data_IF_937399097395
#
_entry.id   IF_937399097395
#
_cell.length_a   1.000
_cell.length_b   1.000
_cell.length_c   1.000
_cell.angle_alpha   90.00
_cell.angle_beta   90.00
_cell.angle_gamma   90.00
#
_symmetry.space_group_name_H-M   'P 1'
#
loop_
_entity.id
_entity.type
_entity.pdbx_description
1 polymer ?
#
# COMPACT_ATOMS: atom_id res chain seq x y z
N UNK A 1 -28.99 -14.71 -5.51
CA UNK A 1 -27.98 -13.76 -6.14
C UNK A 1 -28.60 -12.80 -6.64
N UNK A 2 -28.41 -11.13 -6.43
CA UNK A 2 -28.94 -10.08 -6.92
C UNK A 2 -28.06 -10.34 -8.54
N UNK A 3 -29.31 -10.41 -9.62
CA UNK A 3 -29.00 -10.28 -10.91
C UNK A 3 -28.18 -8.86 -11.78
N UNK A 4 -28.10 -8.00 -10.94
CA UNK A 4 -27.17 -6.42 -10.81
C UNK A 4 -26.01 -6.59 -10.12
N UNK A 5 -25.67 -7.43 -9.38
CA UNK A 5 -24.11 -7.59 -8.81
C UNK A 5 -23.32 -7.53 -9.18
N UNK A 6 -21.73 -6.67 -9.05
CA UNK A 6 -21.14 -6.18 -9.96
C UNK A 6 -19.50 -6.37 -9.05
N UNK A 7 -19.09 -7.27 -10.27
CA UNK A 7 -17.72 -7.20 -9.37
C UNK A 7 -16.48 -7.03 -10.00
N UNK A 8 -15.13 -6.80 -9.77
CA UNK A 8 -13.71 -6.45 -10.29
C UNK A 8 -13.04 -5.99 -9.68
N UNK A 9 -11.74 -6.40 -10.22
CA UNK A 9 -10.68 -6.13 -9.86
C UNK A 9 -10.03 -4.59 -10.33
N UNK A 10 -9.91 -3.95 -9.11
CA UNK A 10 -9.46 -2.34 -9.44
C UNK A 10 -7.29 -2.00 -9.20
N UNK A 11 -6.43 -2.10 -9.73
CA UNK A 11 -5.92 -1.31 -9.49
C UNK A 11 -5.43 -0.46 -9.13
N UNK A 12 -4.89 0.54 -7.78
CA UNK A 12 -4.78 1.68 -7.68
C UNK A 12 -3.32 1.93 -7.67
N UNK A 13 -2.61 3.06 -9.06
CA UNK A 13 -1.53 3.17 -9.00
C UNK A 13 -1.37 4.86 -9.34
N UNK A 14 0.01 5.22 -9.06
CA UNK A 14 0.53 7.06 -9.21
C UNK A 14 1.80 6.56 -8.71
N UNK A 15 2.45 7.77 -8.39
CA UNK A 15 3.71 8.25 -7.82
C UNK A 15 3.60 7.78 -6.42
N UNK A 16 4.86 7.35 -5.95
CA UNK A 16 5.02 7.40 -4.34
C UNK A 16 4.05 8.59 -3.72
N UNK A 17 3.75 8.13 -2.89
CA UNK A 17 3.18 9.48 -1.61
C UNK A 17 2.07 10.08 -1.92
N UNK A 18 1.61 9.79 -3.13
CA UNK A 18 0.13 10.59 -3.73
C UNK A 18 -0.66 10.08 -2.81
N UNK A 19 -1.05 8.82 -2.00
CA UNK A 19 -1.66 8.50 -0.98
C UNK A 19 -2.82 7.60 -1.39
N UNK A 20 -2.04 6.57 -2.72
CA UNK A 20 -2.67 5.26 -2.43
C UNK A 20 -3.11 4.17 -1.72
N UNK A 21 -2.26 4.18 -0.59
CA UNK A 21 -2.51 3.40 0.79
C UNK A 21 -3.60 4.01 1.53
N UNK A 22 -3.61 5.45 2.15
CA UNK A 22 -4.56 6.11 2.42
C UNK A 22 -5.74 6.09 1.89
N UNK A 23 -6.03 5.88 0.66
CA UNK A 23 -7.29 6.24 0.10
C UNK A 23 -7.93 5.06 0.09
N UNK A 24 -7.17 4.00 -0.10
CA UNK A 24 -7.39 2.71 0.33
C UNK A 24 -8.26 2.59 1.48
N UNK A 25 -7.23 2.23 2.50
CA UNK A 25 -7.61 2.13 4.16
C UNK A 25 -8.95 2.95 4.26
N UNK A 26 -8.81 4.20 3.50
CA UNK A 26 -10.17 4.94 3.94
C UNK A 26 -11.16 4.95 3.59
N UNK A 27 -11.28 4.21 2.05
CA UNK A 27 -12.50 3.25 1.56
C UNK A 27 -13.17 1.98 2.57
N UNK A 28 -12.13 1.39 2.38
CA UNK A 28 -12.26 0.32 3.41
C UNK A 28 -13.02 0.10 4.88
N UNK A 29 -12.24 1.68 5.45
CA UNK A 29 -12.74 1.79 6.83
C UNK A 29 -11.64 1.00 7.65
N UNK A 30 -10.66 0.29 7.17
CA UNK A 30 -10.00 -0.34 8.23
C UNK A 30 -8.39 0.17 7.31
N UNK A 31 -7.18 -0.39 8.34
CA UNK A 31 -6.15 0.14 8.25
C UNK A 31 -5.44 -1.13 7.92
N UNK A 32 -5.41 -1.79 6.60
CA UNK A 32 -4.84 -2.66 6.16
C UNK A 32 -3.70 -2.64 5.59
N UNK A 33 -3.29 -1.24 4.90
CA UNK A 33 -1.92 -1.17 4.10
C UNK A 33 -1.06 0.29 5.05
N UNK A 34 0.06 -0.17 4.55
CA UNK A 34 0.59 1.02 5.47
C UNK A 34 0.95 2.48 4.88
N UNK A 35 1.53 2.74 5.89
CA UNK A 35 1.02 4.32 5.13
C UNK A 35 2.58 5.20 5.69
N UNK A 36 3.00 5.54 5.04
CA UNK A 36 4.62 6.93 4.60
C UNK A 36 4.74 7.84 3.77
N UNK A 37 5.23 9.11 4.59
CA UNK A 37 5.57 9.76 3.89
C UNK A 37 6.87 9.63 2.96
N UNK A 38 7.59 8.67 3.26
CA UNK A 38 8.49 8.04 2.69
C UNK A 38 8.09 7.48 1.19
N UNK A 39 9.32 7.13 0.40
CA UNK A 39 8.99 6.78 -1.02
C UNK A 39 9.22 5.00 -0.90
N UNK A 40 8.55 4.50 -1.59
CA UNK A 40 8.97 2.60 -1.06
C UNK A 40 8.39 2.24 -0.03
N UNK A 41 6.81 2.75 0.24
CA UNK A 41 5.94 2.55 1.29
C UNK A 41 5.80 1.10 1.40
N UNK A 42 4.82 1.18 -0.13
CA UNK A 42 4.51 -0.62 -0.35
C UNK A 42 5.43 -0.91 -1.43
N UNK A 43 5.37 -2.40 -1.26
CA UNK A 43 6.41 -3.11 -1.83
C UNK A 43 6.49 -3.81 -2.12
N UNK A 44 5.11 -4.63 -2.18
CA UNK A 44 4.39 -5.78 -2.66
C UNK A 44 2.49 -5.19 -3.02
N UNK A 45 2.18 -5.96 -4.40
CA UNK A 45 0.69 -5.91 -4.12
C UNK A 45 -0.34 -6.26 -3.07
N UNK A 46 -1.21 -4.72 -2.61
CA UNK A 46 -1.92 -5.33 -1.39
C UNK A 46 -3.37 -5.53 -1.99
N UNK A 47 -3.75 -6.67 -1.77
CA UNK A 47 -5.10 -6.90 -2.15
C UNK A 47 -6.30 -6.87 -0.79
N UNK A 48 -6.94 -5.68 -1.33
CA UNK A 48 -7.98 -5.51 -0.18
C UNK A 48 -9.37 -5.41 -0.96
N UNK A 49 -10.42 -6.08 0.14
CA UNK A 49 -11.85 -6.57 -0.61
C UNK A 49 -12.98 -5.82 0.31
N UNK A 50 -14.04 -4.70 -0.73
CA UNK A 50 -14.78 -3.76 -0.26
C UNK A 50 -16.07 -4.39 -1.03
N UNK A 51 -16.96 -5.30 0.47
CA UNK A 51 -18.37 -5.94 -0.12
C UNK A 51 -19.35 -4.35 0.16
N UNK A 52 -20.62 -4.43 -1.01
CA UNK A 52 -21.52 -3.85 -0.76
C UNK A 52 -22.71 -4.90 -1.35
N UNK A 53 -24.09 -4.04 -1.00
CA UNK A 53 -25.25 -4.65 -1.83
C UNK A 53 -25.17 -4.62 -3.10
N UNK A 54 -24.32 -3.29 -3.88
CA UNK A 54 -24.57 -3.38 -5.43
C UNK A 54 -23.20 -3.70 -5.87
N UNK A 55 -22.00 -4.46 -4.92
CA UNK A 55 -21.25 -5.20 -5.84
C UNK A 55 -20.09 -5.40 -4.77
N UNK A 56 -18.80 -6.13 -5.62
CA UNK A 56 -17.75 -6.22 -4.41
C UNK A 56 -16.25 -5.53 -5.67
N UNK A 57 -15.64 -4.75 -4.74
CA UNK A 57 -14.27 -4.45 -5.49
C UNK A 57 -13.03 -4.59 -4.63
N UNK A 58 -12.50 -5.48 -5.81
CA UNK A 58 -10.76 -6.19 -5.55
C UNK A 58 -10.20 -5.11 -5.71
N UNK A 59 -9.97 -4.50 -4.23
CA UNK A 59 -8.81 -3.26 -4.75
C UNK A 59 -7.22 -4.04 -5.03
N UNK A 60 -6.11 -3.29 -5.51
CA UNK A 60 -4.69 -3.92 -5.59
C UNK A 60 -4.06 -2.75 -5.44
N UNK A 61 -3.81 -2.04 -4.38
CA UNK A 61 -2.42 -1.51 -4.26
C UNK A 61 -1.18 -1.93 -4.39
N UNK A 62 -0.86 -1.18 -6.03
CA UNK A 62 0.36 -1.48 -5.93
C UNK A 62 1.53 -0.39 -5.52
N UNK A 63 2.98 -0.99 -5.39
CA UNK A 63 4.22 -0.56 -5.45
C UNK A 63 3.84 0.89 -6.39
N UNK A 64 4.44 2.03 -6.04
CA UNK A 64 4.30 3.53 -6.77
C UNK A 64 5.23 3.35 -7.71
N UNK A 65 4.83 3.62 -9.25
CA UNK A 65 5.56 3.47 -10.16
C UNK A 65 6.96 4.27 -10.49
N UNK A 66 7.73 3.74 -10.25
CA UNK A 66 9.64 4.95 -10.28
C UNK A 66 10.51 3.75 -11.21
N UNK A 67 11.43 4.55 -11.44
CA UNK A 67 12.81 4.11 -12.14
C UNK A 67 13.35 2.86 -11.24
N UNK A 68 13.63 1.92 -11.31
CA UNK A 68 14.25 1.07 -10.68
C UNK A 68 15.92 1.24 -10.30
N UNK A 69 16.37 0.85 -9.30
CA UNK A 69 17.40 1.01 -8.97
C UNK A 69 18.70 0.28 -8.75
N UNK A 70 17.65 -0.74 -8.43
CA UNK A 70 18.50 -2.58 -7.46
C UNK A 70 17.34 -2.92 -7.57
N UNK A 71 17.44 -4.84 -7.28
CA UNK A 71 16.45 -5.93 -8.07
C UNK A 71 15.30 -5.69 -7.28
N UNK A 72 15.34 -4.95 -5.89
CA UNK A 72 13.49 -5.06 -5.21
C UNK A 72 13.12 -3.77 -5.91
N UNK A 73 13.77 -2.42 -6.11
CA UNK A 73 13.38 -1.81 -7.30
C UNK A 73 12.64 -2.15 -8.64
N UNK A 74 13.40 -2.90 -9.37
CA UNK A 74 12.64 -4.14 -10.08
C UNK A 74 11.46 -4.75 -10.12
N UNK A 75 11.75 -6.01 -9.08
CA UNK A 75 10.61 -6.45 -8.16
C UNK A 75 8.90 -5.62 -8.03
N UNK A 76 9.62 -4.62 -7.63
CA UNK A 76 8.25 -3.64 -7.56
C UNK A 76 7.67 -2.95 -8.82
N UNK A 77 8.00 -2.56 -9.76
CA UNK A 77 8.05 -2.40 -11.02
C UNK A 77 7.19 -3.24 -11.90
N UNK A 78 7.51 -4.87 -11.72
CA UNK A 78 7.20 -5.67 -12.46
C UNK A 78 5.72 -6.31 -12.07
N UNK A 79 5.51 -6.23 -10.31
CA UNK A 79 4.68 -6.20 -9.58
C UNK A 79 3.32 -5.34 -10.18
N UNK A 80 3.87 -3.66 -10.45
CA UNK A 80 2.88 -2.41 -10.63
C UNK A 80 2.72 -2.94 -12.24
N UNK A 81 3.22 -3.45 -13.56
CA UNK A 81 2.69 -3.73 -14.59
C UNK A 81 2.18 -4.80 -14.71
N UNK A 82 2.09 -5.89 -13.74
CA UNK A 82 1.78 -7.08 -14.31
C UNK A 82 0.07 -7.15 -13.73
N UNK A 83 0.16 -6.16 -12.20
CA UNK A 83 -1.28 -5.99 -11.87
C UNK A 83 -2.39 -5.33 -13.06
N UNK A 84 -1.36 -4.06 -13.55
CA UNK A 84 -2.35 -3.21 -14.73
C UNK A 84 -2.97 -4.32 -15.81
N UNK A 85 -2.46 -5.73 -16.06
CA UNK A 85 -2.68 -6.35 -17.23
C UNK A 85 -4.07 -7.07 -16.89
N UNK A 86 -4.53 -7.32 -15.87
CA UNK A 86 -5.11 -8.63 -14.88
C UNK A 86 -6.33 -7.78 -14.05
N UNK A 87 -6.87 -6.41 -14.34
CA UNK A 87 -7.83 -5.53 -14.03
C UNK A 87 -9.02 -5.11 -14.82
N UNK A 88 -10.28 -4.67 -13.99
CA UNK A 88 -11.48 -4.52 -15.21
C UNK A 88 -11.04 -2.97 -14.85
N UNK A 89 -10.80 -2.32 -14.27
CA UNK A 89 -10.62 -0.66 -13.94
C UNK A 89 -9.32 -0.12 -12.92
N UNK A 90 -8.94 1.03 -13.35
CA UNK A 90 -7.62 1.34 -13.04
C UNK A 90 -8.13 2.69 -12.24
N UNK A 91 -7.42 2.77 -11.07
CA UNK A 91 -7.57 3.98 -10.27
C UNK A 91 -6.01 4.71 -10.35
N UNK A 92 -5.74 5.96 -11.29
CA UNK A 92 -4.60 6.80 -11.21
C UNK A 92 -4.95 7.88 -9.98
N UNK A 93 -3.79 7.83 -9.44
CA UNK A 93 -3.74 8.56 -8.36
C UNK A 93 -2.63 10.11 -8.09
N UNK A 94 -3.23 11.39 -8.30
CA UNK A 94 -2.33 11.88 -8.59
C UNK A 94 -2.33 13.36 -7.83
N UNK A 95 -1.75 13.94 -7.65
CA UNK A 95 -1.67 15.60 -6.56
C UNK A 95 -2.23 16.42 -7.47
N UNK A 96 -2.80 17.57 -6.96
CA UNK A 96 -3.27 18.89 -7.40
C UNK A 96 -1.85 19.78 -8.26
N UNK A 97 -2.18 19.68 -9.48
CA UNK A 97 -0.98 20.32 -9.71
C UNK A 97 -0.93 20.70 -11.19
N UNK A 98 -0.65 21.96 -11.49
CA UNK A 98 -0.49 22.51 -12.97
C UNK A 98 0.23 21.94 -14.10
N UNK A 99 1.16 21.35 -13.26
CA UNK A 99 2.74 20.46 -13.98
C UNK A 99 2.49 19.17 -13.71
N UNK A 100 2.83 18.63 -15.02
CA UNK A 100 2.59 17.16 -15.44
C UNK A 100 4.20 16.88 -15.67
N UNK A 101 4.52 16.14 -14.15
CA UNK A 101 6.50 15.43 -14.32
C UNK A 101 6.11 14.15 -14.95
N UNK A 102 7.84 14.49 -15.53
CA UNK A 102 8.23 13.23 -15.86
C UNK A 102 7.75 11.88 -15.77
N UNK A 103 7.14 11.42 -14.19
CA UNK A 103 6.42 10.47 -13.30
C UNK A 103 5.19 10.33 -14.30
N UNK A 104 4.40 11.34 -14.12
CA UNK A 104 2.80 10.98 -14.74
C UNK A 104 3.33 10.96 -15.70
N UNK A 105 3.86 11.17 -16.68
CA UNK A 105 3.76 11.30 -18.38
C UNK A 105 4.39 9.86 -18.23
N UNK A 106 5.16 9.08 -17.57
CA UNK A 106 5.61 7.82 -17.56
C UNK A 106 4.46 6.78 -17.30
N UNK A 107 3.69 7.07 -16.61
CA UNK A 107 2.21 6.60 -16.23
C UNK A 107 1.05 6.64 -17.18
N UNK A 108 1.01 8.07 -17.60
CA UNK A 108 0.46 8.55 -18.75
C UNK A 108 0.55 7.27 -20.53
N UNK A 109 1.74 7.31 -20.49
CA UNK A 109 2.10 6.84 -21.82
C UNK A 109 1.80 5.11 -21.85
N UNK A 110 1.78 4.51 -20.25
CA UNK A 110 1.27 2.88 -19.91
C UNK A 110 -0.07 2.90 -19.92
N UNK A 111 -0.48 3.76 -19.43
CA UNK A 111 -2.38 3.91 -19.56
C UNK A 111 -3.38 4.40 -21.33
N UNK A 112 -2.53 4.60 -21.80
CA UNK A 112 -2.55 4.95 -23.46
C UNK A 112 -3.37 4.10 -23.96
N UNK A 113 -3.15 3.07 -23.85
CA UNK A 113 -3.50 1.56 -24.71
C UNK A 113 -3.84 0.24 -23.60
N UNK A 114 -4.31 0.80 -22.63
CA UNK A 114 -4.79 -0.46 -21.28
C UNK A 114 -5.85 -1.06 -21.91
N UNK A 115 -6.94 -0.41 -22.52
CA UNK A 115 -8.31 -1.35 -22.97
C UNK A 115 -9.42 -1.03 -22.11
N UNK A 116 -8.92 -0.74 -20.36
CA UNK A 116 -9.74 -0.89 -19.53
C UNK A 116 -9.96 0.64 -18.93
N UNK A 117 -11.69 0.85 -18.18
CA UNK A 117 -11.51 2.29 -17.75
C UNK A 117 -10.27 3.06 -16.61
N UNK A 118 -9.96 4.20 -16.81
CA UNK A 118 -9.08 4.98 -16.04
C UNK A 118 -10.06 5.93 -15.32
N UNK A 119 -10.17 5.75 -14.06
CA UNK A 119 -10.39 6.98 -13.36
C UNK A 119 -9.07 7.90 -12.58
N UNK A 120 -9.35 9.01 -13.33
CA UNK A 120 -8.18 9.50 -12.78
C UNK A 120 -8.71 10.22 -10.98
N UNK A 121 -7.95 10.23 -10.13
CA UNK A 121 -8.35 10.65 -8.41
C UNK A 121 -7.33 11.81 -8.23
N UNK A 122 -7.81 13.17 -8.21
CA UNK A 122 -6.79 14.43 -7.92
C UNK A 122 -7.01 14.04 -6.32
N UNK A 123 -6.02 13.24 -5.79
CA UNK A 123 -5.96 13.44 -4.10
C UNK A 123 -5.28 14.63 -3.44
N UNK A 124 -5.42 14.56 -2.26
CA UNK A 124 -4.84 16.22 -1.39
C UNK A 124 -5.59 17.06 -1.51
N UNK A 125 -6.52 17.08 -2.17
CA UNK A 125 -7.50 18.76 -2.04
C UNK A 125 -7.31 19.67 -0.93
N UNK A 126 -7.15 19.10 0.02
CA UNK A 126 -7.14 19.78 1.04
C UNK A 126 -5.82 20.46 1.11
N UNK A 127 -4.74 20.25 0.44
CA UNK A 127 -3.42 21.47 0.38
C UNK A 127 -3.24 21.84 -0.57
N UNK A 128 -4.65 22.76 -1.27
CA UNK A 128 -4.49 23.53 -2.46
C UNK A 128 -5.91 24.41 -2.05
N UNK A 129 -5.79 25.89 -2.69
CA UNK A 129 -7.37 26.48 -2.60
C UNK A 129 -8.14 25.69 -3.63
N UNK A 130 -9.02 26.16 -3.68
CA UNK A 130 -10.76 25.28 -4.38
C UNK A 130 -10.38 26.23 -5.46
N UNK A 131 -9.63 26.83 -5.76
CA UNK A 131 -9.25 28.18 -7.06
C UNK A 131 -8.25 27.24 -8.12
N UNK A 132 -7.04 26.17 -7.51
CA UNK A 132 -6.45 25.64 -7.75
C UNK A 132 -7.03 24.09 -8.44
N UNK A 133 -8.00 23.87 -8.24
CA UNK A 133 -8.37 22.52 -8.70
C UNK A 133 -9.23 22.07 -9.29
N UNK A 134 -9.57 23.41 -10.37
CA UNK A 134 -10.37 23.29 -11.27
C UNK A 134 -8.98 23.38 -12.90
N UNK A 135 -8.03 24.47 -12.35
CA UNK A 135 -6.69 24.48 -13.52
C UNK A 135 -6.09 23.33 -13.52
N UNK A 136 -6.01 21.81 -12.04
CA UNK A 136 -5.07 21.17 -12.15
C UNK A 136 -5.94 19.96 -13.07
N UNK A 137 -7.64 19.83 -12.94
CA UNK A 137 -8.27 19.17 -13.51
C UNK A 137 -8.11 19.19 -15.27
N UNK A 138 -7.98 20.48 -15.41
CA UNK A 138 -7.74 21.08 -17.05
C UNK A 138 -6.58 20.80 -17.54
N UNK A 139 -5.52 20.31 -16.85
CA UNK A 139 -4.20 20.17 -17.41
C UNK A 139 -3.94 18.41 -17.11
N UNK A 140 -4.60 17.56 -16.36
CA UNK A 140 -4.89 16.33 -16.52
C UNK A 140 -5.73 15.41 -17.51
N UNK A 141 -6.97 16.07 -17.79
CA UNK A 141 -7.66 15.86 -19.04
C UNK A 141 -7.19 15.90 -19.87
N UNK A 142 -5.76 16.83 -20.73
CA UNK A 142 -4.82 16.91 -21.39
C UNK A 142 -4.03 15.20 -22.17
N UNK A 143 -4.24 14.76 -20.75
CA UNK A 143 -2.96 13.52 -20.76
C UNK A 143 -3.79 12.13 -20.97
N UNK A 144 -4.24 12.19 -20.89
CA UNK A 144 -4.98 10.76 -20.86
C UNK A 144 -6.71 10.79 -21.17
N UNK A 145 -7.48 9.90 -21.66
CA UNK A 145 -8.60 10.16 -21.81
C UNK A 145 -8.95 8.94 -20.33
N UNK A 146 -9.97 10.13 -19.49
CA UNK A 146 -10.34 9.56 -18.16
C UNK A 146 -11.80 9.18 -18.36
N UNK A 147 -11.73 8.37 -17.93
CA UNK A 147 -13.69 7.61 -17.83
C UNK A 147 -14.54 8.37 -16.23
N UNK A 148 -13.43 8.94 -15.84
CA UNK A 148 -14.15 10.13 -15.01
C UNK A 148 -12.89 10.94 -14.21
N UNK A 149 -12.97 11.85 -13.29
CA UNK A 149 -11.98 12.59 -12.95
C UNK A 149 -12.87 13.56 -11.60
N UNK A 150 -12.31 12.74 -10.95
CA UNK A 150 -12.42 12.89 -8.98
C UNK A 150 -11.57 13.36 -8.18
N UNK A 151 -11.67 14.35 -7.96
CA UNK A 151 -11.30 15.37 -6.90
C UNK A 151 -11.61 15.10 -5.56
N UNK A 152 -10.53 14.86 -4.59
CA UNK A 152 -10.81 14.23 -3.23
C UNK A 152 -9.60 14.36 -2.49
N UNK A 153 -9.62 14.23 -0.95
CA UNK A 153 -8.96 14.43 0.15
C UNK A 153 -9.01 13.15 1.03
N UNK A 154 -8.31 12.08 0.37
CA UNK A 154 -8.09 10.53 1.62
C UNK A 154 -7.92 10.93 3.10
N UNK A 155 -7.09 11.71 3.19
CA UNK A 155 -6.84 12.50 4.53
C UNK A 155 -8.26 12.82 5.51
N UNK A 156 -8.98 13.53 4.64
CA UNK A 156 -10.16 14.10 5.52
C UNK A 156 -11.15 13.56 5.02
N UNK A 157 -11.45 12.44 4.44
CA UNK A 157 -12.89 11.88 3.84
C UNK A 157 -13.42 12.89 2.61
N UNK A 158 -12.99 13.97 2.38
CA UNK A 158 -14.43 14.98 1.49
C UNK A 158 -13.67 14.26 -0.18
N UNK A 159 -15.37 13.57 -0.38
CA UNK A 159 -15.26 13.33 -1.66
C UNK A 159 -14.77 11.70 -2.19
N UNK A 160 -14.86 11.10 -1.09
CA UNK A 160 -14.49 9.55 -1.51
C UNK A 160 -15.83 9.39 -1.33
N UNK A 161 -16.80 9.58 -0.59
CA UNK A 161 -17.93 8.67 -0.77
C UNK A 161 -18.44 7.85 -2.24
N UNK A 162 -18.09 9.10 -3.25
CA UNK A 162 -18.58 9.14 -4.88
C UNK A 162 -17.89 7.65 -5.54
N UNK A 163 -16.67 7.86 -4.92
CA UNK A 163 -15.79 6.65 -5.67
C UNK A 163 -15.80 5.28 -5.91
N UNK A 164 -16.44 4.59 -5.11
CA UNK A 164 -17.25 3.70 -4.56
C UNK A 164 -18.32 3.43 -5.60
N UNK A 165 -18.97 4.46 -5.82
CA UNK A 165 -20.39 4.41 -6.86
C UNK A 165 -20.05 4.35 -8.43
N UNK A 166 -18.46 5.47 -8.31
CA UNK A 166 -18.17 5.71 -9.72
C UNK A 166 -17.37 4.33 -10.20
N UNK A 167 -16.50 3.71 -9.36
CA UNK A 167 -16.13 2.37 -9.80
C UNK A 167 -17.28 1.82 -9.93
N UNK A 168 -17.94 1.02 -9.16
CA UNK A 168 -19.10 -0.12 -9.58
C UNK A 168 -19.78 0.05 -10.96
N UNK A 169 -20.01 1.69 -11.43
CA UNK A 169 -20.28 2.01 -12.86
C UNK A 169 -19.52 0.94 -13.94
N UNK A 170 -18.73 1.12 -13.92
CA UNK A 170 -17.56 0.57 -15.03
C UNK A 170 -17.33 -1.22 -14.73
N UNK A 171 -17.32 -1.59 -13.37
CA UNK A 171 -17.42 -3.15 -12.60
C UNK A 171 -18.09 -3.88 -13.61
N UNK A 172 -17.60 -4.88 -14.08
CA UNK A 172 -18.70 -6.15 -14.85
C UNK A 172 -19.90 -6.79 -14.44
N UNK A 173 -20.88 -7.21 -14.54
CA UNK A 173 -21.44 -7.77 -13.83
C UNK A 173 -20.93 -9.67 -13.33
N UNK A 174 -21.12 -10.08 -12.11
CA UNK A 174 -20.67 -11.49 -11.71
C UNK A 174 -21.04 -11.17 -10.27
N UNK A 175 -20.42 -12.46 -9.67
CA UNK A 175 -20.07 -13.28 -8.42
C UNK A 175 -19.71 -12.42 -7.88
N UNK A 176 -19.73 -13.03 -6.22
CA UNK A 176 -18.72 -12.37 -5.37
C UNK A 176 -17.05 -13.21 -5.61
N UNK A 177 -16.35 -12.61 -5.53
CA UNK A 177 -15.26 -13.66 -5.20
C UNK A 177 -14.29 -14.11 -3.89
N UNK A 178 -14.93 -12.90 -3.28
CA UNK A 178 -14.89 -13.35 -1.59
C UNK A 178 -15.69 -13.70 -1.04
N UNK A 179 -16.15 -14.09 0.07
CA UNK A 179 -16.57 -14.20 1.12
C UNK A 179 -17.53 -12.39 2.03
N UNK A 180 -18.26 -12.01 2.25
CA UNK A 180 -19.00 -11.11 2.05
C UNK A 180 -18.03 -10.39 3.42
N UNK A 181 -17.49 -11.04 4.70
CA UNK A 181 -16.75 -10.63 5.97
C UNK A 181 -15.18 -10.08 5.66
N UNK A 182 -14.78 -10.79 4.29
CA UNK A 182 -13.63 -10.72 3.96
C UNK A 182 -13.19 -8.96 3.88
N UNK A 183 -11.87 -9.00 4.04
CA UNK A 183 -11.11 -7.75 3.92
C UNK A 183 -9.80 -7.41 3.27
N UNK A 184 -9.32 -8.56 3.34
CA UNK A 184 -7.65 -9.03 2.85
C UNK A 184 -7.43 -10.21 2.62
N UNK A 185 -7.07 -11.06 1.89
CA UNK A 185 -6.49 -12.19 1.95
C UNK A 185 -4.98 -12.39 2.41
N UNK A 186 -4.30 -11.15 2.86
CA UNK A 186 -2.91 -11.32 2.98
C UNK A 186 -2.75 -12.41 4.49
N UNK A 187 -1.78 -13.00 4.41
CA UNK A 187 -1.75 -13.60 6.07
C UNK A 187 -0.95 -12.78 7.17
N UNK A 188 -2.18 -12.59 8.55
CA UNK A 188 -1.93 -11.93 9.57
C UNK A 188 -0.33 -11.57 10.07
N UNK A 189 0.47 -12.67 9.31
CA UNK A 189 2.19 -13.07 9.48
C UNK A 189 2.49 -11.53 8.79
N UNK A 190 2.15 -11.17 7.84
CA UNK A 190 2.64 -10.09 6.60
C UNK A 190 2.15 -9.39 7.07
N UNK A 191 0.63 -8.79 7.43
CA UNK A 191 0.30 -7.46 8.00
C UNK A 191 1.26 -7.19 9.13
N UNK A 192 1.46 -8.07 9.84
CA UNK A 192 2.50 -8.02 11.39
C UNK A 192 3.62 -7.35 10.69
N UNK A 193 4.51 -7.73 9.45
CA UNK A 193 5.46 -7.33 9.22
C UNK A 193 5.97 -5.95 8.73
N UNK A 194 4.67 -5.46 8.24
CA UNK A 194 4.60 -4.63 7.50
C UNK A 194 4.23 -3.34 8.48
N UNK A 195 3.44 -3.45 9.59
CA UNK A 195 3.28 -2.53 11.00
C UNK A 195 4.70 -2.21 11.33
N UNK A 196 5.28 -3.28 11.34
CA UNK A 196 6.94 -3.30 12.95
C UNK A 196 7.70 -2.22 11.57
N UNK A 197 7.29 -2.53 9.84
CA UNK A 197 8.08 -1.73 8.76
C UNK A 197 8.24 -0.27 8.81
N UNK A 198 6.48 0.00 8.92
CA UNK A 198 5.47 1.41 9.30
C UNK A 198 6.14 1.68 10.09
N UNK A 199 6.69 1.64 11.29
CA UNK A 199 6.85 2.28 12.81
C UNK A 199 8.54 2.17 12.49
N UNK A 200 9.17 1.30 11.90
CA UNK A 200 10.82 1.50 11.70
C UNK A 200 10.84 2.95 10.35
N UNK A 201 9.79 3.12 9.37
CA UNK A 201 9.62 4.14 8.68
C UNK A 201 9.39 5.53 8.95
N UNK A 202 8.43 5.56 9.93
CA UNK A 202 8.54 6.67 10.79
C UNK A 202 9.59 7.01 11.28
N UNK A 203 10.14 6.05 12.22
CA UNK A 203 10.71 6.08 13.24
C UNK A 203 12.76 6.91 12.44
N UNK A 204 13.07 6.37 11.53
CA UNK A 204 14.05 6.49 11.02
C UNK A 204 14.48 7.98 9.89
N UNK A 205 15.85 7.75 9.62
CA UNK A 205 14.98 9.09 8.50
C UNK A 205 16.50 8.75 7.32
N UNK A 206 16.60 9.97 6.31
CA UNK A 206 17.61 9.41 5.34
C UNK A 206 17.13 8.01 4.81
N UNK A 207 18.49 7.35 4.74
CA UNK A 207 18.59 6.27 3.06
C UNK A 207 18.42 5.03 3.94
N UNK A 208 18.36 5.16 5.72
CA UNK A 208 17.77 3.70 6.46
C UNK A 208 16.76 3.16 5.95
N UNK A 209 15.70 3.85 6.20
CA UNK A 209 14.21 3.64 6.13
C UNK A 209 14.30 2.17 4.68
N UNK A 210 15.07 2.85 3.54
CA UNK A 210 14.73 2.32 2.27
C UNK A 210 15.58 0.82 2.33
N UNK A 211 16.40 0.76 3.06
CA UNK A 211 17.22 -0.04 3.16
C UNK A 211 16.58 -1.96 4.27
N UNK A 212 15.87 -1.48 4.65
CA UNK A 212 15.36 -2.16 5.69
C UNK A 212 14.03 -3.07 5.17
N UNK A 213 14.32 -4.33 5.65
CA UNK A 213 12.81 -5.32 5.87
C UNK A 213 12.82 -6.32 7.20
N UNK A 214 11.38 -6.97 7.38
CA UNK A 214 11.02 -7.36 8.43
C UNK A 214 10.67 -8.71 8.55
N UNK A 215 11.55 -9.52 8.68
CA UNK A 215 11.06 -10.97 9.19
C UNK A 215 10.01 -11.29 10.05
N UNK A 216 9.09 -11.98 10.48
CA UNK A 216 9.10 -12.79 11.61
C UNK A 216 9.29 -14.20 11.81
N UNK A 217 9.82 -14.46 12.68
CA UNK A 217 10.55 -15.39 13.15
C UNK A 217 9.79 -16.42 13.63
N UNK A 218 9.03 -16.03 14.75
CA UNK A 218 7.91 -16.54 15.37
C UNK A 218 6.44 -15.44 15.43
N UNK A 219 5.81 -16.47 15.23
CA UNK A 219 4.23 -15.74 15.86
C UNK A 219 3.19 -17.34 16.62
N UNK A 220 2.76 -17.00 17.33
CA UNK A 220 2.13 -18.07 18.39
C UNK A 220 0.90 -17.69 18.79
N UNK A 221 -0.56 -18.16 19.13
CA UNK A 221 -1.27 -17.24 19.91
C UNK A 221 -1.31 -18.51 21.62
N UNK A 222 -1.47 -17.93 22.45
CA UNK A 222 -1.51 -17.86 23.62
C UNK A 222 -3.00 -18.27 24.54
N UNK A 223 -3.59 -19.46 24.25
CA UNK A 223 -4.97 -19.48 24.99
C UNK A 223 -5.48 -19.24 26.12
N UNK A 224 -5.71 -18.46 26.87
CA UNK A 224 -6.15 -18.42 28.47
C UNK A 224 -6.99 -17.32 28.72
N UNK A 225 -7.14 -17.07 29.90
CA UNK A 225 -7.90 -16.48 30.83
C UNK A 225 -7.57 -14.95 30.32
N UNK A 226 -6.63 -14.35 29.60
CA UNK A 226 -5.67 -13.62 29.00
C UNK A 226 -4.79 -13.75 27.49
N UNK A 227 -5.35 -14.28 26.72
CA UNK A 227 -5.06 -14.58 25.43
C UNK A 227 -4.38 -13.41 24.90
N UNK A 228 -3.45 -13.98 24.39
CA UNK A 228 -1.57 -13.18 24.08
C UNK A 228 -1.15 -13.90 22.55
N UNK A 229 -0.77 -12.95 21.73
CA UNK A 229 0.39 -13.72 20.73
C UNK A 229 1.42 -12.89 21.04
N UNK A 230 2.40 -14.60 20.68
CA UNK A 230 3.83 -14.38 20.80
C UNK A 230 4.30 -14.08 19.80
N UNK A 231 4.94 -12.66 19.21
CA UNK A 231 5.37 -12.24 18.03
C UNK A 231 7.14 -11.88 18.35
N UNK A 232 7.79 -12.66 17.17
CA UNK A 232 9.19 -12.61 17.44
C UNK A 232 9.78 -12.18 15.87
N UNK A 233 10.36 -11.15 16.06
CA UNK A 233 10.27 -10.05 14.50
C UNK A 233 11.72 -9.74 14.51
N UNK A 234 12.62 -9.74 13.69
CA UNK A 234 14.18 -9.35 12.91
C UNK A 234 13.79 -8.30 11.74
N UNK A 235 14.36 -6.82 12.41
CA UNK A 235 14.46 -6.03 11.43
C UNK A 235 15.47 -6.21 10.49
N UNK A 236 15.86 -6.43 9.22
CA UNK A 236 17.00 -6.28 8.76
C UNK A 236 17.62 -5.36 8.06
N UNK A 237 18.86 -4.58 7.97
CA UNK A 237 19.23 -3.77 7.55
C UNK A 237 20.48 -3.99 6.67
N UNK A 238 21.21 -3.19 6.07
CA UNK A 238 22.26 -3.39 4.82
C UNK A 238 23.61 -3.37 5.71
N UNK A 239 23.72 -2.48 6.88
CA UNK A 239 24.82 -1.93 7.04
C UNK A 239 25.35 -1.90 8.67
N UNK A 240 25.77 -1.71 8.90
CA UNK A 240 26.61 -2.05 10.72
C UNK A 240 25.81 -0.70 11.31
N UNK A 241 26.69 0.35 10.42
CA UNK A 241 26.08 1.86 10.76
C UNK A 241 24.48 1.94 11.24
N UNK A 242 23.55 1.16 10.34
CA UNK A 242 22.05 1.12 10.14
C UNK A 242 22.06 0.43 11.24
N UNK A 243 22.44 -0.54 11.79
CA UNK A 243 22.17 -1.39 13.21
C UNK A 243 22.14 -0.78 14.19
N UNK A 244 23.16 -0.02 14.35
CA UNK A 244 23.60 0.93 15.58
C UNK A 244 22.61 2.16 15.56
N UNK A 245 22.42 2.88 14.41
CA UNK A 245 20.92 3.78 14.04
C UNK A 245 19.52 3.31 14.73
N UNK A 246 19.61 1.97 14.37
CA UNK A 246 17.89 1.01 14.48
C UNK A 246 17.63 0.48 16.04
N UNK A 247 18.88 0.37 16.45
CA UNK A 247 19.01 0.43 18.01
C UNK A 247 18.55 1.49 18.71
N UNK A 248 19.38 2.49 18.62
CA UNK A 248 19.83 3.79 19.06
C UNK A 248 20.53 3.67 20.27
N UNK A 249 20.40 4.53 21.29
CA UNK A 249 21.61 4.50 22.41
C UNK A 249 20.69 3.65 23.54
N UNK A 250 21.20 2.75 24.14
CA UNK A 250 20.72 1.69 24.92
C UNK A 250 19.75 1.01 24.95
N UNK A 251 19.38 1.17 23.34
CA UNK A 251 18.03 0.19 22.47
C UNK A 251 16.65 0.95 22.64
N UNK A 252 16.49 2.64 22.63
CA UNK A 252 15.82 3.65 22.63
C UNK A 252 14.72 3.46 21.75
N UNK A 253 15.43 3.86 20.69
CA UNK A 253 15.05 3.88 19.24
C UNK A 253 14.41 2.28 18.88
N UNK A 254 14.97 1.06 18.99
CA UNK A 254 14.43 -0.29 18.95
C UNK A 254 12.99 -0.08 19.63
N UNK A 255 13.09 0.14 20.59
CA UNK A 255 11.86 -0.03 21.86
C UNK A 255 10.83 0.98 21.60
N UNK A 256 11.12 2.25 21.32
CA UNK A 256 10.24 3.02 20.33
C UNK A 256 9.38 2.48 19.63
N UNK A 257 10.27 1.74 18.53
CA UNK A 257 9.55 1.23 17.43
C UNK A 257 8.61 0.05 17.71
N UNK A 258 8.81 -0.82 18.55
CA UNK A 258 8.51 -2.02 19.30
C UNK A 258 7.30 -1.78 20.04
N UNK A 259 7.31 -0.38 21.10
CA UNK A 259 5.83 -0.02 21.45
C UNK A 259 4.89 0.19 20.25
N UNK A 260 5.58 1.24 19.61
CA UNK A 260 4.65 2.02 18.77
C UNK A 260 3.83 0.58 17.45
N UNK A 261 4.57 -0.34 17.15
CA UNK A 261 3.93 -1.42 16.49
C UNK A 261 3.17 -2.39 17.14
N UNK A 262 3.66 -2.74 18.52
CA UNK A 262 2.68 -3.66 19.38
C UNK A 262 1.18 -2.91 19.55
N UNK A 263 1.52 -1.41 19.71
CA UNK A 263 0.18 -0.85 20.05
C UNK A 263 -0.95 -1.25 19.11
N UNK A 264 -0.29 -1.06 17.71
CA UNK A 264 -0.98 -1.25 16.24
C UNK A 264 -1.54 -2.39 16.44
N UNK A 265 -0.45 -3.64 16.78
CA UNK A 265 -1.02 -4.69 16.50
C UNK A 265 -1.79 -5.24 17.38
N UNK A 266 -1.95 -4.69 18.74
CA UNK A 266 -3.15 -4.66 19.57
C UNK A 266 -4.40 -4.98 18.73
N UNK A 267 -4.36 -3.59 18.07
CA UNK A 267 -5.96 -3.05 17.41
C UNK A 267 -6.11 -3.87 16.61
N UNK A 268 -4.77 -4.38 15.61
CA UNK A 268 -5.55 -5.12 14.40
C UNK A 268 -5.93 -6.77 14.58
N UNK A 269 -5.29 -6.47 15.73
CA UNK A 269 -5.67 -8.06 16.33
C UNK A 269 -6.22 -8.62 17.11
N UNK A 270 -7.35 -7.85 17.65
CA UNK A 270 -7.75 -7.31 18.79
C UNK A 270 -7.54 -8.29 19.98
N UNK A 271 -6.20 -8.30 20.52
CA UNK A 271 -5.43 -9.17 21.57
C UNK A 271 -4.48 -8.45 22.10
N UNK A 272 -3.76 -9.26 22.95
CA UNK A 272 -2.78 -8.44 24.09
C UNK A 272 -1.48 -8.87 22.79
N UNK A 273 -0.28 -8.24 22.75
CA UNK A 273 0.96 -8.69 21.85
C UNK A 273 1.82 -8.39 22.73
N UNK A 274 2.92 -9.93 22.94
CA UNK A 274 4.11 -9.60 23.22
C UNK A 274 5.01 -10.09 22.07
N UNK A 275 5.85 -8.69 22.27
CA UNK A 275 6.47 -8.20 20.78
C UNK A 275 7.86 -8.36 21.27
N UNK A 276 9.18 -9.04 20.61
CA UNK A 276 10.31 -9.12 20.90
C UNK A 276 10.90 -8.61 19.64
N UNK A 277 11.61 -7.63 19.63
CA UNK A 277 12.60 -7.21 18.19
C UNK A 277 13.95 -7.63 18.41
N UNK A 278 14.37 -7.49 17.01
CA UNK A 278 15.90 -7.80 16.47
C UNK A 278 16.38 -7.59 15.64
N UNK A 279 18.04 -6.58 15.76
CA UNK A 279 18.20 -6.15 14.43
C UNK A 279 19.36 -7.01 13.92
N UNK A 280 19.61 -7.37 12.43
CA UNK A 280 20.23 -8.01 11.92
C UNK A 280 21.14 -7.29 10.76
N UNK A 281 22.31 -7.30 10.10
CA UNK A 281 22.49 -7.05 8.86
C UNK A 281 22.69 -8.42 8.02
N UNK A 282 22.27 -7.57 6.71
CA UNK A 282 22.16 -8.69 5.73
C UNK A 282 22.90 -7.84 4.45
N UNK A 283 23.83 -7.70 4.08
CA UNK A 283 24.99 -6.86 3.05
C UNK A 283 24.21 -7.18 1.98
N UNK A 284 23.88 -6.25 1.02
CA UNK A 284 22.80 -6.51 -0.29
C UNK A 284 21.95 -7.33 -0.35
N UNK A 285 21.29 -7.22 0.68
CA UNK A 285 19.59 -8.22 0.56
C UNK A 285 18.82 -7.28 -0.76
N UNK A 286 18.68 -6.10 -1.05
CA UNK A 286 18.20 -5.47 -1.87
C UNK A 286 18.60 -6.30 -3.34
N UNK A 287 19.52 -6.75 -4.02
CA UNK A 287 20.08 -7.35 -5.00
C UNK A 287 20.46 -8.60 -4.96
N UNK A 288 20.46 -9.65 -3.78
CA UNK A 288 19.89 -10.93 -3.84
C UNK A 288 18.68 -11.26 -4.03
N UNK A 289 18.38 -11.90 -4.66
CA UNK A 289 16.70 -13.10 -5.34
C UNK A 289 16.31 -13.88 -4.06
N UNK A 290 17.67 -14.95 -3.73
CA UNK A 290 17.05 -15.61 -2.40
C UNK A 290 17.09 -14.60 -0.91
N UNK A 291 17.78 -14.10 -1.02
CA UNK A 291 17.33 -12.94 0.20
C UNK A 291 16.20 -12.33 0.12
N UNK A 292 15.96 -11.72 -1.04
CA UNK A 292 14.39 -11.08 -1.63
C UNK A 292 13.43 -12.16 -1.23
N UNK A 293 13.33 -13.34 -1.29
CA UNK A 293 12.33 -14.48 -1.66
C UNK A 293 12.15 -14.91 0.22
N UNK A 294 13.27 -14.38 0.79
CA UNK A 294 12.98 -15.05 2.14
C UNK A 294 12.21 -13.68 3.18
N UNK A 295 12.29 -12.40 2.19
CA UNK A 295 12.01 -11.40 3.20
C UNK A 295 10.50 -11.28 2.59
N UNK A 296 9.51 -12.09 1.90
CA UNK A 296 8.31 -11.98 1.18
C UNK A 296 8.05 -11.16 0.04
N UNK A 297 9.37 -11.08 -0.37
CA UNK A 297 9.64 -10.58 -2.36
C UNK A 297 9.91 -11.43 -2.96
N UNK A 298 8.80 -12.65 -3.42
CA UNK A 298 9.05 -13.34 -4.45
C UNK A 298 8.07 -13.25 -5.78
N UNK A 299 9.17 -13.65 -7.13
CA UNK A 299 8.81 -13.08 -8.70
C UNK A 299 7.95 -14.42 -8.89
N UNK A 300 7.59 -15.53 -8.28
CA UNK A 300 6.49 -16.14 -8.37
C UNK A 300 4.79 -16.05 -7.82
N UNK A 301 5.55 -15.42 -6.90
CA UNK A 301 3.82 -14.82 -6.26
C UNK A 301 3.47 -13.29 -7.15
N UNK A 302 3.81 -12.65 -7.75
CA UNK A 302 3.09 -11.83 -9.08
C UNK A 302 3.05 -12.32 -10.19
#
# INVERSE_FOLDING_TARGET
>A
MNENFKSGFVAIIGRPNVGKSTLMNHLIGQKIAITSKKPQTTRNRIQTVYTCEEGQIVFLDTPGIHKAKNKLGEYMVQVAERTLKEVDAIMWLVEPSTFIGAGERHIAEQLQNIGVPVILIINKIDTVSKEEILPAIDTYRKVCDFAEIIPCSALRGQNTQDIIGCILKYLPYGPMFYDEDTVTDQPQRQIVAEVIREKALHALDAEIPHGIAVAIDKMKERPGKNPMVDIEATIICERDSHKGIIIGKGGSMLKKIGSNARYEMERLLDTQVNLKLWVKVRKDWRDSELMMKNFGYNKDDI
#
